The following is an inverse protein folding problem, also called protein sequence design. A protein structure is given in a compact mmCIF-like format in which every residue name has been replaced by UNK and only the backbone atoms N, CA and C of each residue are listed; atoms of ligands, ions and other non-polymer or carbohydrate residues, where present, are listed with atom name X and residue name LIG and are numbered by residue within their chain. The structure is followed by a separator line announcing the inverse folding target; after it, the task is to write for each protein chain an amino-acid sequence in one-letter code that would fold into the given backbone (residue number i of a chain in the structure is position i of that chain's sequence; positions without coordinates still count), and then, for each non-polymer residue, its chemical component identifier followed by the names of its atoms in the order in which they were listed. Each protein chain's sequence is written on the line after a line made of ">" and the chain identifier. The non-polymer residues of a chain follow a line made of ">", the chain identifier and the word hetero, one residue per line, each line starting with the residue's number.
data_IF_460671960030
#
_entry.id   IF_460671960030
#
_cell.length_a   1.000
_cell.length_b   1.000
_cell.length_c   1.000
_cell.angle_alpha   90.00
_cell.angle_beta   90.00
_cell.angle_gamma   90.00
#
_symmetry.space_group_name_H-M   'P 1'
#
loop_
_entity.id
_entity.type
_entity.pdbx_description
1 polymer ?
#
# COMPACT_ATOMS: atom_id res chain seq x y z
N UNK A 1 7.92 -18.07 6.49
CA UNK A 1 8.08 -16.72 5.40
C UNK A 1 8.82 -17.57 4.41
N UNK A 2 10.07 -18.24 4.56
CA UNK A 2 10.71 -18.04 2.92
C UNK A 2 9.21 -18.89 1.69
N UNK A 3 8.66 -19.90 2.33
CA UNK A 3 7.63 -20.22 1.63
C UNK A 3 6.63 -18.84 1.03
N UNK A 4 6.02 -18.37 1.58
CA UNK A 4 5.38 -17.34 1.52
C UNK A 4 6.01 -16.48 0.74
N UNK A 5 6.98 -15.84 0.66
CA UNK A 5 7.80 -15.12 -0.39
C UNK A 5 7.98 -16.11 -1.69
N UNK A 6 8.06 -17.35 -1.53
CA UNK A 6 8.05 -18.38 -3.13
C UNK A 6 6.72 -18.28 -3.09
N UNK A 7 5.23 -18.53 -2.96
CA UNK A 7 4.48 -18.52 -2.95
C UNK A 7 4.05 -17.55 -3.38
N UNK A 8 4.04 -16.42 -3.02
CA UNK A 8 4.05 -14.84 -3.48
C UNK A 8 4.57 -14.46 -5.11
N UNK A 9 6.12 -15.03 -4.88
CA UNK A 9 6.34 -14.70 -5.78
C UNK A 9 6.38 -15.60 -7.34
N UNK A 10 5.46 -16.49 -6.98
CA UNK A 10 4.89 -17.37 -8.03
C UNK A 10 4.00 -17.03 -8.85
N UNK A 11 2.81 -16.36 -7.53
CA UNK A 11 1.65 -16.01 -7.82
C UNK A 11 2.08 -14.72 -8.84
N UNK A 12 2.93 -13.71 -8.06
CA UNK A 12 3.06 -12.56 -9.01
C UNK A 12 3.66 -12.41 -10.50
N UNK A 13 4.41 -13.92 -10.84
CA UNK A 13 5.26 -14.34 -12.32
C UNK A 13 3.55 -14.61 -13.00
N UNK A 14 2.69 -15.46 -12.69
CA UNK A 14 1.32 -15.66 -12.89
C UNK A 14 0.40 -14.55 -13.15
N UNK A 15 0.70 -13.58 -12.71
CA UNK A 15 -0.74 -11.99 -12.69
C UNK A 15 -2.23 -12.33 -11.92
N UNK A 16 -1.53 -13.61 -10.89
CA UNK A 16 -3.03 -14.43 -10.28
C UNK A 16 -3.46 -13.03 -9.27
N UNK A 17 -3.39 -12.18 -9.25
CA UNK A 17 -3.61 -10.98 -7.96
C UNK A 17 -4.76 -11.62 -7.34
N UNK A 18 -6.17 -11.79 -7.42
CA UNK A 18 -7.26 -12.29 -6.79
C UNK A 18 -7.28 -13.02 -5.86
N UNK A 19 -5.97 -14.37 -6.66
CA UNK A 19 -5.61 -15.24 -5.46
C UNK A 19 -4.61 -14.63 -4.29
N UNK A 20 -3.94 -13.87 -4.81
CA UNK A 20 -2.97 -13.18 -3.82
C UNK A 20 -3.47 -12.11 -3.01
N UNK A 21 -4.51 -11.61 -3.09
CA UNK A 21 -5.83 -10.97 -2.28
C UNK A 21 -6.65 -11.95 -1.27
N UNK A 22 -6.70 -13.28 -1.84
CA UNK A 22 -7.39 -13.59 -1.27
C UNK A 22 -6.72 -14.28 -0.12
N UNK A 23 -5.74 -14.42 -0.26
CA UNK A 23 -4.45 -15.46 0.69
C UNK A 23 -4.15 -14.70 1.52
N UNK A 24 -4.27 -12.86 1.63
CA UNK A 24 -4.11 -12.02 2.52
C UNK A 24 -5.44 -12.05 3.78
N UNK A 25 -6.19 -12.40 2.68
CA UNK A 25 -7.60 -11.82 3.52
C UNK A 25 -7.81 -13.30 4.65
N UNK A 26 -7.42 -14.52 4.58
CA UNK A 26 -7.00 -15.90 4.85
C UNK A 26 -6.61 -15.93 6.43
N UNK A 27 -5.17 -15.16 5.42
CA UNK A 27 -3.78 -15.02 6.45
C UNK A 27 -4.79 -14.39 8.08
N UNK A 28 -5.00 -13.07 7.64
CA UNK A 28 -5.63 -12.47 8.53
C UNK A 28 -6.82 -12.92 9.41
N UNK A 29 -7.94 -13.62 8.67
CA UNK A 29 -8.85 -14.35 9.47
C UNK A 29 -8.05 -15.21 10.37
N UNK A 30 -6.83 -15.88 10.07
CA UNK A 30 -5.78 -16.60 10.72
C UNK A 30 -5.38 -16.23 11.69
N UNK A 31 -5.03 -14.79 11.73
CA UNK A 31 -4.11 -14.33 12.48
C UNK A 31 -5.49 -13.58 13.67
N UNK A 32 -6.45 -13.50 13.77
CA UNK A 32 -7.69 -13.13 14.54
C UNK A 32 -7.42 -14.28 15.20
N UNK A 33 -8.13 -15.39 14.97
CA UNK A 33 -8.36 -16.43 15.64
C UNK A 33 -7.30 -17.14 16.67
N UNK A 34 -6.02 -16.63 16.32
CA UNK A 34 -4.88 -16.58 17.29
C UNK A 34 -4.34 -15.96 18.21
N UNK A 35 -5.38 -15.18 17.98
CA UNK A 35 -5.24 -13.75 19.13
C UNK A 35 -4.27 -12.55 18.65
N UNK A 36 -3.79 -12.29 17.41
CA UNK A 36 -3.19 -11.76 16.89
C UNK A 36 -3.29 -10.38 16.10
N UNK A 37 -4.36 -9.62 16.44
CA UNK A 37 -4.61 -8.45 15.30
C UNK A 37 -4.14 -7.51 14.89
N UNK A 38 -2.52 -7.63 15.27
CA UNK A 38 -2.08 -6.21 14.43
C UNK A 38 -1.25 -7.38 13.33
N UNK A 39 -0.91 -8.60 13.62
CA UNK A 39 -0.62 -8.57 12.06
C UNK A 39 -1.73 -9.40 11.43
N UNK A 40 -3.53 -9.31 11.68
CA UNK A 40 -4.33 -9.60 10.69
C UNK A 40 -3.96 -8.09 9.83
N UNK A 41 -4.27 -6.67 10.84
CA UNK A 41 -4.35 -5.73 10.27
C UNK A 41 -3.08 -5.67 9.14
N UNK A 42 -1.75 -6.19 9.20
CA UNK A 42 -0.86 -6.08 8.35
C UNK A 42 -1.12 -6.76 7.34
N UNK A 43 -2.02 -8.00 7.14
CA UNK A 43 -2.76 -8.63 6.15
C UNK A 43 -3.61 -8.08 5.54
N UNK A 44 -4.57 -7.59 6.39
CA UNK A 44 -5.73 -6.66 4.79
C UNK A 44 -5.01 -5.48 4.84
N UNK A 45 -4.32 -4.70 5.70
CA UNK A 45 -4.04 -3.54 4.82
C UNK A 45 -2.70 -4.30 3.49
N UNK A 46 -2.28 -4.85 3.47
CA UNK A 46 -1.46 -5.28 2.27
C UNK A 46 -2.56 -6.10 1.37
N UNK A 47 -3.63 -6.51 1.08
CA UNK A 47 -4.51 -7.13 0.80
C UNK A 47 -5.45 -6.02 -0.05
N UNK A 48 -5.68 -4.61 0.98
CA UNK A 48 -6.04 -3.56 0.45
C UNK A 48 -5.42 -3.15 -0.76
N UNK A 49 -4.27 -2.61 -0.44
CA UNK A 49 -3.35 -2.39 -1.06
C UNK A 49 -3.08 -2.34 -2.44
N UNK A 50 -3.18 -3.89 -2.50
CA UNK A 50 -2.65 -5.24 -4.06
C UNK A 50 -4.46 -5.29 -4.43
N UNK A 51 -5.50 -5.03 -3.90
CA UNK A 51 -6.59 -4.77 -4.56
C UNK A 51 -7.00 -3.45 -5.03
N UNK A 52 -6.17 -2.38 -5.07
CA UNK A 52 -6.09 -0.76 -5.00
C UNK A 52 -5.40 -0.96 -6.70
N UNK A 53 -4.10 -1.58 -6.33
CA UNK A 53 -3.39 -1.26 -7.68
C UNK A 53 -3.69 -2.05 -8.60
N UNK A 54 -4.62 -3.56 -8.96
CA UNK A 54 -5.28 -4.20 -9.32
C UNK A 54 -6.35 -4.36 -9.72
N UNK A 55 -7.18 -3.14 -9.43
CA UNK A 55 -8.74 -3.12 -9.65
C UNK A 55 -9.22 -3.70 -9.40
N UNK A 56 -9.17 -4.28 -7.92
CA UNK A 56 -10.01 -6.06 -6.89
C UNK A 56 -11.39 -5.66 -6.61
N UNK A 57 -12.62 -4.39 -6.66
CA UNK A 57 -13.33 -4.50 -6.34
C UNK A 57 -13.97 -5.12 -5.26
N UNK A 58 -14.45 -6.66 -5.28
CA UNK A 58 -15.22 -8.05 -4.90
C UNK A 58 -13.83 -8.23 -3.87
N UNK A 59 -12.42 -8.54 -4.20
CA UNK A 59 -11.97 -9.05 -2.99
C UNK A 59 -11.51 -7.56 -1.78
N UNK A 60 -11.53 -6.15 -2.45
CA UNK A 60 -11.53 -5.41 -1.41
C UNK A 60 -12.66 -5.25 -0.75
N UNK A 61 -14.08 -5.66 -1.01
CA UNK A 61 -15.15 -5.25 -0.16
C UNK A 61 -15.24 -6.73 1.25
N UNK A 62 -14.45 -7.82 0.53
CA UNK A 62 -14.40 -8.95 1.74
C UNK A 62 -13.41 -8.43 2.71
N UNK A 63 -12.05 -7.57 2.20
CA UNK A 63 -10.99 -6.98 3.36
C UNK A 63 -11.47 -6.05 3.83
N UNK A 64 -12.36 -5.41 3.63
CA UNK A 64 -12.82 -4.30 4.32
C UNK A 64 -13.59 -4.61 5.34
N UNK A 65 -14.66 -5.94 4.97
CA UNK A 65 -15.54 -6.48 6.01
C UNK A 65 -15.26 -7.17 6.90
N UNK A 66 -14.05 -8.12 7.18
CA UNK A 66 -12.81 -8.33 7.97
C UNK A 66 -12.29 -7.60 8.67
N UNK A 67 -12.01 -6.33 7.95
CA UNK A 67 -11.28 -5.09 8.76
C UNK A 67 -12.22 -4.46 9.27
N UNK A 68 -13.03 -4.56 9.16
CA UNK A 68 -14.20 -4.13 10.31
C UNK A 68 -14.70 -4.76 11.36
N UNK A 69 -14.42 -6.27 11.29
CA UNK A 69 -15.07 -7.16 12.31
C UNK A 69 -13.50 -7.47 13.60
N UNK A 70 -12.35 -6.94 12.41
CA UNK A 70 -11.50 -6.79 13.52
C UNK A 70 -11.34 -5.52 14.58
N UNK A 71 -11.74 -4.32 14.00
CA UNK A 71 -11.76 -2.72 14.47
C UNK A 71 -12.82 -3.67 15.66
N UNK A 72 -14.00 -4.28 15.20
CA UNK A 72 -15.30 -4.35 15.93
C UNK A 72 -14.57 -5.56 17.52
N UNK A 73 -13.92 -5.98 16.88
CA UNK A 73 -13.01 -7.28 18.24
C UNK A 73 -12.23 -6.39 19.11
N UNK A 74 -11.58 -5.36 18.49
CA UNK A 74 -10.76 -4.48 18.91
C UNK A 74 -11.52 -3.46 19.82
N UNK A 75 -12.69 -2.97 19.57
CA UNK A 75 -13.40 -2.25 20.47
C UNK A 75 -13.30 -1.09 19.36
N UNK A 76 -12.29 -0.66 18.59
CA UNK A 76 -12.32 0.63 17.56
C UNK A 76 -13.51 0.83 16.65
N UNK A 77 -14.96 1.18 17.29
CA UNK A 77 -16.04 1.32 16.83
C UNK A 77 -16.13 1.88 15.67
N UNK A 78 -15.78 3.50 15.73
CA UNK A 78 -15.67 4.45 14.30
C UNK A 78 -15.00 3.65 13.59
N UNK A 79 -13.68 3.34 13.37
CA UNK A 79 -12.88 2.54 12.22
C UNK A 79 -13.73 1.31 12.04
N UNK A 80 -14.38 0.70 12.37
CA UNK A 80 -15.68 -0.77 11.91
C UNK A 80 -16.85 -0.02 11.25
N UNK A 81 -17.57 1.22 11.75
CA UNK A 81 -17.83 1.82 10.77
C UNK A 81 -17.75 2.45 9.56
N UNK A 82 -16.71 2.83 9.35
CA UNK A 82 -15.91 3.54 8.47
C UNK A 82 -15.87 2.67 7.18
N UNK A 83 -15.11 0.90 7.88
CA UNK A 83 -15.26 -0.01 6.87
C UNK A 83 -15.83 -0.29 6.38
N UNK A 84 -16.89 -0.64 6.92
CA UNK A 84 -18.55 -1.14 6.16
C UNK A 84 -18.79 -0.11 5.26
N UNK A 85 -19.33 0.85 5.94
CA UNK A 85 -19.56 1.93 4.87
C UNK A 85 -18.66 2.42 3.54
N UNK A 86 -17.48 2.38 3.80
CA UNK A 86 -16.62 2.00 2.31
C UNK A 86 -16.54 0.80 1.54
N UNK A 87 -16.99 -0.69 2.50
CA UNK A 87 -17.63 -1.97 1.40
C UNK A 87 -18.61 -1.84 0.87
N UNK A 88 -19.73 -0.79 1.40
CA UNK A 88 -20.97 -1.06 0.84
C UNK A 88 -21.34 0.51 -0.09
N UNK A 89 -20.45 1.75 0.17
CA UNK A 89 -20.10 2.05 -0.97
C UNK A 89 -19.95 1.45 -2.50
N UNK A 90 -18.92 0.53 -2.37
CA UNK A 90 -17.97 0.29 -3.54
C UNK A 90 -19.07 -0.84 -4.05
N UNK A 91 -19.55 -1.49 -2.99
CA UNK A 91 -21.04 -2.39 -3.44
C UNK A 91 -22.18 -2.27 -3.90
N UNK A 92 -22.61 -1.33 -3.72
CA UNK A 92 -23.70 -0.04 -4.60
C UNK A 92 -23.11 -0.31 -6.02
N UNK A 93 -21.97 -0.04 -6.56
CA UNK A 93 -21.77 0.31 -7.74
C UNK A 93 -21.56 -1.22 -8.73
N UNK A 94 -21.96 -2.24 -8.59
CA UNK A 94 -21.81 -3.96 -8.47
C UNK A 94 -23.32 -4.17 -9.17
N UNK A 95 -22.91 -5.29 -9.85
CA UNK A 95 -24.34 -6.23 -10.36
C UNK A 95 -24.73 -6.69 -8.69
N UNK A 96 -26.21 -6.87 -8.92
CA UNK A 96 -26.92 -7.21 -7.97
C UNK A 96 -27.21 -8.85 -8.59
N UNK A 97 -26.20 -9.91 -8.42
CA UNK A 97 -26.00 -11.28 -8.28
C UNK A 97 -25.97 -11.65 -7.05
N UNK A 98 -25.56 -13.41 -6.80
CA UNK A 98 -25.56 -13.95 -5.20
C UNK A 98 -24.58 -13.37 -4.35
N UNK A 99 -23.40 -12.91 -4.89
CA UNK A 99 -22.08 -12.30 -4.24
C UNK A 99 -22.75 -11.08 -3.82
N UNK A 100 -23.34 -10.23 -4.20
CA UNK A 100 -23.93 -9.37 -4.05
C UNK A 100 -24.74 -9.37 -2.72
N UNK A 101 -25.62 -10.15 -3.35
CA UNK A 101 -26.67 -10.39 -1.86
C UNK A 101 -26.00 -10.89 -0.61
N UNK A 102 -25.10 -11.67 -0.67
CA UNK A 102 -23.99 -12.07 0.61
C UNK A 102 -23.57 -11.22 1.13
N UNK A 103 -22.57 -10.56 0.38
CA UNK A 103 -22.13 -8.81 0.88
C UNK A 103 -23.24 -8.05 1.56
N UNK A 104 -24.24 -7.71 1.26
CA UNK A 104 -25.11 -7.00 1.87
C UNK A 104 -25.58 -7.83 3.38
N UNK A 105 -26.09 -8.66 3.06
CA UNK A 105 -26.39 -9.33 4.50
C UNK A 105 -25.12 -9.45 5.01
N UNK A 106 -24.08 -9.30 5.11
CA UNK A 106 -22.74 -9.35 5.86
C UNK A 106 -22.75 -7.82 6.59
N UNK A 107 -22.85 -7.10 5.04
CA UNK A 107 -23.14 -5.24 5.55
C UNK A 107 -24.02 -5.01 6.53
N UNK A 108 -25.18 -5.52 6.68
CA UNK A 108 -26.13 -4.83 7.03
C UNK A 108 -26.37 -5.77 8.71
N UNK A 109 -25.82 -6.67 8.60
CA UNK A 109 -25.67 -7.84 10.17
C UNK A 109 -24.74 -6.85 10.74
N UNK A 110 -23.43 -6.83 10.41
CA UNK A 110 -21.93 -5.96 10.88
C UNK A 110 -22.72 -4.60 11.00
N UNK A 111 -23.49 -4.04 10.56
CA UNK A 111 -23.55 -3.06 10.99
C UNK A 111 -24.32 -2.35 12.34
N UNK A 112 -25.20 -3.70 12.06
CA UNK A 112 -26.04 -3.82 13.60
C UNK A 112 -25.69 -4.28 14.52
N UNK A 113 -24.79 -5.31 14.54
CA UNK A 113 -23.96 -5.69 15.70
C UNK A 113 -22.93 -4.59 16.34
N UNK A 114 -22.41 -3.44 15.44
CA UNK A 114 -21.27 -2.71 15.87
C UNK A 114 -22.55 -1.55 16.48
N UNK A 115 -23.35 -1.04 15.88
CA UNK A 115 -24.54 -0.16 16.73
C UNK A 115 -24.92 -0.67 17.84
N UNK A 116 -25.38 -2.03 17.99
CA UNK A 116 -25.97 -2.47 19.24
C UNK A 116 -24.94 -2.47 20.41
N UNK A 117 -23.31 -3.05 20.14
CA UNK A 117 -22.02 -2.90 20.71
C UNK A 117 -22.10 -1.36 21.46
N UNK A 118 -22.15 -0.69 20.47
CA UNK A 118 -22.10 1.00 20.99
C UNK A 118 -23.61 1.98 22.19
N UNK A 119 -24.38 0.56 22.43
CA UNK A 119 -25.74 1.09 23.09
C UNK A 119 -26.80 1.86 21.79
N UNK A 120 -26.39 1.82 20.57
CA UNK A 120 -26.94 2.83 19.41
C UNK A 120 -27.51 1.86 19.31
N UNK A 121 -28.92 1.95 19.91
CA UNK A 121 -29.77 0.84 19.09
C UNK A 121 -31.24 1.48 18.55
N UNK A 122 -31.39 2.50 18.41
CA UNK A 122 -32.66 2.89 17.99
C UNK A 122 -31.82 2.93 16.05
N UNK A 123 -30.85 3.40 16.20
CA UNK A 123 -29.80 3.60 14.82
C UNK A 123 -29.32 1.63 14.35
N UNK A 124 -29.42 1.21 14.99
CA UNK A 124 -29.39 -0.41 14.67
C UNK A 124 -30.40 -0.94 14.31
N UNK A 125 -31.87 -0.72 14.35
CA UNK A 125 -33.03 -0.97 14.07
C UNK A 125 -33.34 -0.88 12.81
N UNK A 126 -33.14 -0.25 11.55
CA UNK A 126 -33.40 -0.37 10.21
C UNK A 126 -32.35 -1.35 9.62
N UNK A 127 -31.17 -1.77 10.18
CA UNK A 127 -30.38 -2.43 9.94
C UNK A 127 -30.93 -4.14 9.96
N UNK A 128 -31.37 -4.48 11.23
CA UNK A 128 -32.19 -5.55 12.03
C UNK A 128 -33.69 -5.46 10.68
N UNK A 129 -34.02 -4.75 10.22
CA UNK A 129 -35.60 -4.26 9.64
C UNK A 129 -35.09 -4.80 8.36
N UNK A 130 -34.04 -4.59 8.06
CA UNK A 130 -33.13 -4.84 6.27
C UNK A 130 -33.71 -6.40 6.14
N UNK A 131 -32.60 -7.30 7.10
CA UNK A 131 -32.30 -8.31 7.56
C UNK A 131 -33.55 -9.64 7.34
N UNK A 132 -34.57 -8.85 8.22
CA UNK A 132 -36.31 -10.08 8.06
C UNK A 132 -36.85 -9.27 7.03
N UNK A 133 -36.45 -9.06 5.85
CA UNK A 133 -37.06 -8.74 4.63
C UNK A 133 -37.67 -9.85 4.08
N UNK A 134 -38.69 -9.49 3.05
CA UNK A 134 -38.85 -11.19 2.50
C UNK A 134 -38.14 -11.44 1.38
N UNK A 135 -37.45 -13.20 1.34
CA UNK A 135 -36.88 -13.39 0.74
C UNK A 135 -36.22 -14.00 1.61
N UNK A 136 -35.90 -14.10 3.12
CA UNK A 136 -35.33 -14.15 4.18
C UNK A 136 -34.84 -16.22 4.25
N UNK A 137 -36.29 -16.85 3.52
CA UNK A 137 -35.85 -18.28 3.01
C UNK A 137 -34.96 -18.73 2.07
N UNK A 138 -34.22 -18.01 1.78
CA UNK A 138 -33.38 -17.80 0.60
C UNK A 138 -31.57 -17.69 1.48
N UNK A 139 -31.69 -17.51 2.34
CA UNK A 139 -30.35 -17.01 3.29
C UNK A 139 -29.61 -18.41 4.01
N UNK A 140 -28.47 -18.53 3.49
CA UNK A 140 -28.27 -20.04 3.85
C UNK A 140 -28.27 -19.99 5.71
N UNK A 141 -28.14 -21.14 5.76
CA UNK A 141 -28.20 -21.34 7.57
C UNK A 141 -27.56 -21.26 8.30
N UNK A 142 -26.44 -20.89 7.78
CA UNK A 142 -25.28 -20.12 8.83
C UNK A 142 -25.50 -18.42 9.27
N UNK A 143 -25.60 -17.93 7.56
CA UNK A 143 -26.08 -16.28 8.22
C UNK A 143 -27.57 -16.16 8.86
N UNK A 144 -28.42 -16.77 8.65
CA UNK A 144 -29.77 -16.87 9.34
C UNK A 144 -29.06 -16.92 10.81
N UNK A 145 -28.60 -18.49 11.68
CA UNK A 145 -28.08 -18.24 12.64
C UNK A 145 -26.99 -16.77 13.28
N UNK A 146 -26.57 -16.19 12.52
CA UNK A 146 -25.56 -15.18 13.00
C UNK A 146 -26.63 -13.52 13.22
N UNK A 147 -27.78 -13.39 12.00
CA UNK A 147 -28.77 -12.69 12.77
C UNK A 147 -29.43 -13.35 13.95
N UNK A 148 -30.01 -14.44 14.31
CA UNK A 148 -30.66 -14.59 15.03
C UNK A 148 -29.64 -14.39 16.40
N UNK A 149 -28.18 -14.40 16.14
CA UNK A 149 -27.50 -14.24 17.37
C UNK A 149 -27.65 -12.81 17.88
N UNK A 150 -27.42 -11.33 16.82
CA UNK A 150 -27.50 -10.56 16.85
C UNK A 150 -28.67 -10.24 17.27
N UNK A 151 -29.71 -10.51 16.90
CA UNK A 151 -31.40 -10.22 17.61
C UNK A 151 -31.43 -10.80 18.81
N UNK A 152 -30.65 -11.89 19.57
CA UNK A 152 -30.73 -11.77 20.65
C UNK A 152 -30.05 -10.93 21.49
N UNK A 153 -28.74 -10.66 20.91
CA UNK A 153 -28.23 -9.70 21.58
C UNK A 153 -29.23 -8.05 21.78
N UNK A 154 -29.91 -7.85 20.64
CA UNK A 154 -30.08 -6.47 20.11
C UNK A 154 -31.77 -6.36 21.69
N UNK A 155 -32.34 -7.51 21.54
CA UNK A 155 -33.54 -7.88 22.28
C UNK A 155 -33.39 -7.75 23.80
N UNK A 156 -32.03 -8.57 24.32
CA UNK A 156 -31.68 -8.35 25.55
C UNK A 156 -31.46 -7.14 26.04
N UNK A 157 -30.79 -6.25 24.96
CA UNK A 157 -30.51 -4.91 25.50
C UNK A 157 -31.65 -3.59 25.55
N UNK A 158 -32.41 -4.34 24.68
CA UNK A 158 -33.73 -3.40 24.71
C UNK A 158 -34.88 -3.44 26.03
N UNK A 159 -34.29 -4.87 26.52
CA UNK A 159 -35.46 -5.25 27.25
C UNK A 159 -37.08 -6.29 26.83
N UNK A 160 -36.90 -6.55 25.84
CA UNK A 160 -37.92 -7.74 25.30
C UNK A 160 -37.50 -8.91 25.12
N UNK A 161 -37.87 -9.43 26.65
CA UNK A 161 -38.04 -10.41 26.56
C UNK A 161 -38.53 -11.55 25.89
N UNK A 162 -39.52 -11.51 25.25
CA UNK A 162 -40.61 -12.09 24.27
C UNK A 162 -39.69 -12.55 23.20
N UNK A 163 -39.15 -11.56 22.35
CA UNK A 163 -38.29 -11.87 21.43
C UNK A 163 -37.27 -11.92 21.59
N UNK A 164 -36.98 -11.73 22.70
CA UNK A 164 -34.88 -12.52 22.54
C UNK A 164 -35.66 -13.61 23.37
N UNK A 165 -36.17 -14.81 23.62
CA UNK A 165 -36.26 -15.64 23.97
C UNK A 165 -36.84 -16.54 22.03
N UNK A 166 -37.84 -15.67 21.57
CA UNK A 166 -38.13 -16.59 20.26
C UNK A 166 -36.82 -16.60 19.55
N UNK A 167 -35.83 -15.60 19.65
CA UNK A 167 -34.56 -15.79 19.02
C UNK A 167 -33.35 -16.93 19.79
N UNK A 168 -33.56 -17.07 20.58
CA UNK A 168 -32.74 -17.90 21.81
C UNK A 168 -33.43 -19.33 20.73
N UNK A 169 -34.44 -19.62 21.01
CA UNK A 169 -35.07 -20.92 20.46
C UNK A 169 -34.96 -20.73 19.11
N UNK A 170 -35.13 -20.61 18.34
CA UNK A 170 -34.60 -20.26 16.79
C UNK A 170 -33.22 -20.76 16.46
N UNK A 171 -32.18 -20.28 17.19
CA UNK A 171 -30.86 -20.42 17.59
C UNK A 171 -31.05 -22.32 17.95
N UNK A 172 -31.52 -22.48 19.17
CA UNK A 172 -31.36 -23.84 19.46
C UNK A 172 -32.32 -25.12 18.32
N UNK A 173 -33.13 -24.96 17.59
CA UNK A 173 -33.63 -25.27 16.98
C UNK A 173 -32.73 -25.46 15.14
N UNK A 174 -31.68 -24.87 15.20
CA UNK A 174 -31.35 -24.55 13.83
C UNK A 174 -30.10 -24.58 14.18
N UNK A 175 -29.38 -24.84 15.04
CA UNK A 175 -27.58 -24.92 15.52
C UNK A 175 -27.33 -26.17 14.74
N UNK A 176 -26.69 -26.18 13.79
CA UNK A 176 -26.10 -27.75 13.13
C UNK A 176 -25.17 -27.97 13.73
N UNK A 177 -24.80 -29.73 13.46
CA UNK A 177 -23.88 -29.89 14.44
C UNK A 177 -22.35 -29.87 14.14
N UNK A 178 -22.52 -29.59 12.53
CA UNK A 178 -21.02 -29.57 11.62
C UNK A 178 -21.01 -27.96 11.25
N UNK A 179 -21.20 -26.90 12.33
CA UNK A 179 -20.72 -25.66 12.01
C UNK A 179 -19.73 -25.71 11.98
N UNK A 180 -18.63 -24.16 10.45
CA UNK A 180 -17.63 -23.70 10.69
C UNK A 180 -17.54 -22.69 11.60
N UNK A 181 -17.13 -23.26 12.77
CA UNK A 181 -17.32 -22.05 14.10
C UNK A 181 -16.37 -20.55 14.14
N UNK A 182 -15.18 -21.01 13.62
CA UNK A 182 -14.11 -20.18 13.39
C UNK A 182 -14.48 -18.34 12.75
N UNK A 183 -15.47 -18.45 11.88
CA UNK A 183 -15.81 -17.37 11.51
C UNK A 183 -16.86 -16.49 12.19
N UNK A 184 -17.46 -16.96 13.13
CA UNK A 184 -18.81 -16.47 13.42
C UNK A 184 -18.08 -16.40 15.37
N UNK A 185 -16.80 -16.85 15.91
CA UNK A 185 -16.76 -17.80 17.23
C UNK A 185 -17.23 -16.59 18.01
N UNK A 186 -16.76 -15.30 17.84
CA UNK A 186 -17.05 -14.16 18.73
C UNK A 186 -18.57 -13.87 18.81
N UNK A 187 -19.24 -14.08 17.79
CA UNK A 187 -20.88 -13.98 17.96
C UNK A 187 -21.96 -15.08 18.93
N UNK A 188 -21.34 -15.88 18.91
CA UNK A 188 -21.42 -17.11 20.25
C UNK A 188 -20.95 -17.02 21.28
N UNK A 189 -19.79 -16.32 21.27
CA UNK A 189 -19.28 -16.21 23.01
C UNK A 189 -20.09 -15.21 23.45
N UNK A 190 -20.88 -14.11 22.68
CA UNK A 190 -21.48 -13.04 22.97
C UNK A 190 -22.89 -13.37 23.23
N UNK A 191 -23.15 -14.18 22.65
CA UNK A 191 -24.57 -14.71 22.48
C UNK A 191 -24.67 -15.77 23.73
N UNK A 192 -23.88 -16.37 24.47
CA UNK A 192 -23.52 -17.14 25.66
C UNK A 192 -23.50 -16.31 26.84
N UNK A 193 -22.63 -15.44 26.57
CA UNK A 193 -23.13 -14.19 28.04
C UNK A 193 -24.38 -14.01 27.82
N UNK A 194 -25.21 -13.52 27.35
CA UNK A 194 -26.36 -13.03 27.07
C UNK A 194 -27.45 -14.58 27.73
N UNK A 195 -26.80 -15.41 27.40
CA UNK A 195 -27.98 -17.01 27.66
C UNK A 195 -27.74 -17.33 29.22
N UNK A 196 -26.06 -16.79 29.57
CA UNK A 196 -25.74 -16.90 31.08
C UNK A 196 -26.25 -16.05 32.52
N UNK A 197 -26.75 -14.53 31.54
CA UNK A 197 -27.48 -13.33 32.19
C UNK A 197 -28.96 -13.56 32.44
N UNK A 198 -29.44 -14.99 31.40
CA UNK A 198 -30.71 -14.72 31.71
C UNK A 198 -31.44 -16.21 31.80
N UNK A 199 -30.45 -17.09 32.80
CA UNK A 199 -30.59 -18.23 33.40
C UNK A 199 -31.10 -19.26 31.81
N UNK A 200 -30.34 -19.18 30.46
CA UNK A 200 -30.91 -20.49 29.28
C UNK A 200 -29.80 -21.57 29.63
N UNK A 201 -29.59 -22.14 30.38
CA UNK A 201 -29.06 -23.16 30.71
C UNK A 201 -28.74 -24.18 29.76
N UNK A 202 -30.07 -24.84 28.93
CA UNK A 202 -29.76 -26.08 27.99
C UNK A 202 -29.58 -25.29 26.90
N UNK A 203 -29.75 -23.74 26.00
CA UNK A 203 -29.37 -23.11 25.18
C UNK A 203 -27.67 -23.20 24.92
N UNK A 204 -27.41 -22.21 26.26
CA UNK A 204 -25.79 -22.52 26.40
C UNK A 204 -24.78 -23.49 26.68
N UNK A 205 -25.67 -24.60 27.05
CA UNK A 205 -24.48 -26.33 27.02
C UNK A 205 -24.76 -26.70 25.31
N UNK A 206 -25.98 -26.17 24.84
CA UNK A 206 -25.95 -26.53 23.33
C UNK A 206 -25.15 -26.32 22.49
N UNK A 207 -24.46 -24.59 22.50
CA UNK A 207 -23.64 -24.05 21.88
C UNK A 207 -21.86 -24.01 22.24
N UNK A 208 -22.01 -24.43 23.26
CA UNK A 208 -21.03 -25.40 24.06
C UNK A 208 -20.65 -26.33 23.27
N UNK A 209 -21.29 -27.53 23.64
CA UNK A 209 -21.33 -29.01 22.64
C UNK A 209 -20.95 -28.58 21.25
N UNK A 210 -21.44 -27.41 20.66
CA UNK A 210 -21.05 -27.46 19.19
C UNK A 210 -19.58 -26.28 18.78
N UNK A 211 -19.38 -25.95 20.24
CA UNK A 211 -17.83 -24.92 19.43
C UNK A 211 -16.99 -25.50 20.46
N UNK A 212 -17.05 -26.03 21.19
CA UNK A 212 -15.72 -26.09 22.25
C UNK A 212 -15.28 -27.65 21.12
N UNK A 213 -15.91 -28.94 20.99
CA UNK A 213 -14.55 -29.70 20.14
C UNK A 213 -13.75 -29.02 18.74
N UNK A 214 -14.48 -28.37 18.10
CA UNK A 214 -14.02 -27.84 17.30
C UNK A 214 -12.79 -26.95 17.37
N UNK A 215 -12.69 -25.79 18.91
CA UNK A 215 -11.59 -24.99 18.68
C UNK A 215 -10.66 -25.93 19.35
N UNK A 216 -10.67 -26.97 20.01
CA UNK A 216 -9.92 -28.09 20.54
C UNK A 216 -9.30 -29.04 19.51
N UNK A 217 -10.43 -29.03 18.54
CA UNK A 217 -9.65 -30.01 17.13
C UNK A 217 -8.55 -28.97 16.23
N UNK A 218 -8.95 -28.06 15.83
CA UNK A 218 -8.72 -26.53 15.52
C UNK A 218 -7.08 -26.49 16.57
N UNK A 219 -6.73 -26.93 17.55
CA UNK A 219 -5.94 -26.20 18.74
C UNK A 219 -5.41 -25.25 18.60
N UNK A 220 -6.60 -23.89 18.64
CA UNK A 220 -6.56 -22.45 18.88
C UNK A 220 -6.93 -22.23 20.13
N UNK A 221 -5.67 -22.14 20.60
CA UNK A 221 -5.65 -21.85 22.21
C UNK A 221 -6.12 -20.95 22.93
N UNK A 222 -6.51 -19.26 22.33
CA UNK A 222 -6.87 -18.19 22.58
C UNK A 222 -8.54 -18.62 21.86
N UNK A 223 -9.34 -19.33 21.42
CA UNK A 223 -10.45 -19.66 21.86
C UNK A 223 -10.69 -20.86 22.62
N UNK A 224 -9.64 -21.55 22.85
CA UNK A 224 -10.25 -22.70 24.31
C UNK A 224 -10.27 -21.94 25.23
N UNK A 225 -9.19 -20.95 25.53
CA UNK A 225 -9.30 -19.78 26.78
C UNK A 225 -10.78 -19.55 27.28
N UNK A 226 -11.62 -18.48 25.44
CA UNK A 226 -12.81 -17.82 25.63
C UNK A 226 -14.03 -18.92 26.23
N UNK A 227 -13.72 -20.27 25.49
CA UNK A 227 -14.90 -21.55 26.05
C UNK A 227 -14.38 -21.42 27.39
N UNK A 228 -13.33 -21.73 28.10
CA UNK A 228 -13.21 -22.23 29.55
C UNK A 228 -13.66 -21.10 30.13
N UNK A 229 -13.37 -20.09 29.67
CA UNK A 229 -13.88 -18.76 30.36
C UNK A 229 -15.08 -18.62 30.90
N UNK A 230 -16.18 -19.03 29.48
CA UNK A 230 -17.87 -19.27 29.48
C UNK A 230 -17.97 -20.25 30.76
N UNK A 231 -17.54 -21.30 30.39
CA UNK A 231 -18.28 -22.66 31.61
C UNK A 231 -17.53 -22.49 32.63
N UNK A 232 -16.38 -21.89 33.76
CA UNK A 232 -16.49 -20.77 34.57
C UNK A 232 -16.80 -20.46 35.08
N UNK A 233 -17.81 -19.51 34.18
CA UNK A 233 -18.39 -18.27 34.70
C UNK A 233 -19.80 -19.24 35.03
N UNK A 234 -20.36 -20.39 33.85
CA UNK A 234 -21.60 -21.12 34.23
C UNK A 234 -21.32 -21.46 35.97
N UNK A 235 -20.38 -22.51 36.14
CA UNK A 235 -19.82 -23.37 36.79
C UNK A 235 -19.86 -22.36 38.48
N UNK A 236 -19.19 -21.54 38.93
CA UNK A 236 -19.32 -20.08 39.53
C UNK A 236 -20.63 -19.70 39.52
N UNK A 237 -21.85 -19.39 38.43
CA UNK A 237 -23.21 -19.15 39.02
C UNK A 237 -23.63 -19.76 39.41
N UNK A 238 -23.92 -21.46 39.16
CA UNK A 238 -24.31 -22.76 39.64
C UNK A 238 -24.15 -23.61 41.01
N UNK A 239 -22.50 -22.42 41.68
CA UNK A 239 -21.97 -23.10 42.33
C UNK A 239 -21.34 -24.55 42.64
N UNK A 240 -21.12 -25.25 41.44
CA UNK A 240 -20.55 -26.31 40.90
C UNK A 240 -18.87 -26.09 41.36
N UNK A 241 -18.41 -26.11 42.57
CA UNK A 241 -17.21 -25.76 43.01
C UNK A 241 -15.81 -26.83 42.20
N UNK A 242 -16.30 -28.14 42.25
CA UNK A 242 -15.55 -28.92 41.20
C UNK A 242 -15.21 -28.96 40.13
N UNK A 243 -15.80 -28.35 38.80
CA UNK A 243 -15.89 -28.38 38.08
C UNK A 243 -15.13 -26.95 37.85
N UNK A 244 -15.75 -25.71 38.35
CA UNK A 244 -15.06 -24.88 38.31
C UNK A 244 -13.32 -25.07 38.50
N UNK A 245 -13.21 -25.74 39.20
CA UNK A 245 -11.81 -25.64 39.61
C UNK A 245 -10.83 -26.57 38.38
N UNK A 246 -11.56 -27.28 38.22
CA UNK A 246 -10.83 -28.75 37.09
C UNK A 246 -11.12 -27.21 35.68
N UNK A 247 -11.91 -26.97 35.68
CA UNK A 247 -12.00 -25.86 34.33
C UNK A 247 -10.53 -24.93 34.64
N UNK A 248 -10.53 -24.25 35.55
CA UNK A 248 -9.57 -23.25 36.05
C UNK A 248 -7.89 -23.78 36.63
N UNK A 249 -7.59 -25.20 36.58
CA UNK A 249 -6.76 -25.73 35.80
C UNK A 249 -6.07 -26.00 34.64
N UNK A 250 -7.17 -26.29 33.64
CA UNK A 250 -6.86 -26.05 32.42
C UNK A 250 -6.77 -24.70 31.84
N UNK A 251 -7.50 -23.65 32.43
CA UNK A 251 -7.63 -22.59 31.77
C UNK A 251 -6.40 -21.94 32.25
N UNK A 252 -5.34 -22.01 33.26
CA UNK A 252 -3.89 -22.03 33.80
C UNK A 252 -3.20 -22.22 33.28
N UNK A 253 -3.20 -23.95 32.56
CA UNK A 253 -1.91 -24.59 31.70
C UNK A 253 -2.51 -24.00 29.99
N UNK A 254 -3.21 -23.89 29.79
CA UNK A 254 -3.55 -23.13 28.56
C UNK A 254 -3.11 -22.03 28.54
N UNK A 255 -3.29 -20.98 29.59
CA UNK A 255 -2.79 -19.38 29.69
C UNK A 255 -1.09 -20.10 29.78
N UNK A 256 -0.52 -20.31 30.12
CA UNK A 256 0.85 -20.31 30.31
C UNK A 256 1.37 -20.69 29.11
N UNK A 257 0.73 -21.35 28.33
CA UNK A 257 0.80 -21.46 27.01
C UNK A 257 0.62 -20.80 25.81
N UNK A 258 -0.05 -20.24 26.00
CA UNK A 258 -0.50 -18.93 25.28
C UNK A 258 0.70 -17.76 25.41
N UNK A 259 0.66 -17.51 26.68
CA UNK A 259 1.74 -16.32 26.55
C UNK A 259 3.31 -16.84 26.17
N UNK A 260 3.70 -18.03 26.20
CA UNK A 260 4.91 -18.44 25.78
C UNK A 260 4.85 -18.31 24.30
N UNK A 261 3.36 -18.75 23.23
CA UNK A 261 3.38 -18.41 22.06
C UNK A 261 3.34 -16.76 21.66
N UNK A 262 3.04 -16.15 22.29
CA UNK A 262 2.25 -14.55 22.40
C UNK A 262 3.97 -14.09 22.22
N UNK A 263 4.71 -14.49 22.86
CA UNK A 263 6.24 -13.92 23.60
C UNK A 263 7.33 -14.35 22.24
N UNK A 264 7.20 -15.39 21.46
CA UNK A 264 7.79 -15.98 20.73
C UNK A 264 7.59 -14.91 19.23
N UNK A 265 5.92 -14.82 19.24
CA UNK A 265 5.47 -13.59 18.04
C UNK A 265 5.98 -12.61 18.33
N UNK A 266 5.88 -11.73 19.40
CA UNK A 266 6.39 -10.38 19.20
C UNK A 266 7.82 -10.35 18.84
N UNK A 267 8.71 -11.31 19.90
CA UNK A 267 9.77 -11.63 19.39
C UNK A 267 10.14 -11.32 17.67
N UNK A 268 9.74 -12.13 17.04
CA UNK A 268 9.68 -12.50 15.75
C UNK A 268 9.17 -11.37 15.04
N UNK A 269 8.49 -10.57 16.21
CA UNK A 269 7.35 -9.11 14.95
C UNK A 269 9.00 -8.29 15.12
N UNK A 270 8.99 -8.13 16.34
CA UNK A 270 10.87 -7.28 16.91
C UNK A 270 11.76 -7.55 15.88
N UNK A 271 11.92 -8.30 15.56
CA UNK A 271 13.26 -8.74 14.67
C UNK A 271 12.68 -9.00 13.00
N UNK A 272 11.45 -9.01 13.03
CA UNK A 272 11.23 -8.39 11.60
C UNK A 272 11.03 -6.79 11.11
N UNK A 273 10.50 -6.28 11.80
CA UNK A 273 10.39 -4.66 11.64
C UNK A 273 11.91 -4.02 11.29
N UNK A 274 12.89 -4.87 12.88
CA UNK A 274 14.21 -4.13 12.85
C UNK A 274 14.69 -4.59 10.95
N UNK A 275 14.64 -5.41 11.00
CA UNK A 275 15.15 -6.07 9.56
C UNK A 275 14.74 -5.35 8.91
N UNK A 276 13.25 -5.32 8.60
CA UNK A 276 12.32 -3.88 7.63
C UNK A 276 13.60 -2.56 7.15
N UNK A 277 13.45 -1.99 8.60
CA UNK A 277 13.52 -0.35 8.65
C UNK A 277 15.44 -0.59 8.39
N UNK A 278 16.02 -1.47 8.35
CA UNK A 278 17.35 -1.80 7.68
C UNK A 278 17.35 -2.11 6.53
N UNK A 279 16.78 -2.77 6.02
CA UNK A 279 16.66 -2.92 4.42
C UNK A 279 16.05 -1.52 4.05
N UNK A 280 15.23 -0.55 4.67
CA UNK A 280 14.66 0.02 3.96
C UNK A 280 15.48 1.40 4.03
N UNK A 281 16.85 1.59 5.11
CA UNK A 281 17.91 2.38 5.24
C UNK A 281 18.85 2.20 4.44
N UNK A 282 19.19 0.43 3.90
CA UNK A 282 20.23 0.39 2.92
C UNK A 282 19.82 0.43 1.19
N UNK A 283 17.97 0.41 1.06
CA UNK A 283 17.47 1.18 -0.07
C UNK A 283 17.96 2.17 -0.47
N UNK A 284 17.31 3.09 0.58
CA UNK A 284 17.51 4.67 0.35
C UNK A 284 18.90 5.10 0.51
N UNK A 285 20.21 4.27 0.97
CA UNK A 285 21.46 4.77 0.57
C UNK A 285 21.88 4.30 -0.95
N UNK A 286 21.60 2.94 -1.11
CA UNK A 286 21.56 2.62 -2.97
C UNK A 286 21.32 3.64 -3.25
N UNK A 287 20.24 4.24 -3.44
CA UNK A 287 19.46 4.96 -4.36
C UNK A 287 20.31 6.31 -3.77
N UNK A 288 20.75 6.75 -3.27
CA UNK A 288 21.44 7.97 -3.12
C UNK A 288 22.72 7.91 -3.66
N UNK A 289 23.52 6.74 -3.39
CA UNK A 289 25.05 6.57 -4.10
C UNK A 289 24.42 6.57 -5.58
N UNK A 290 23.13 5.74 -6.45
CA UNK A 290 23.02 5.53 -7.67
C UNK A 290 23.04 6.93 -8.19
N UNK A 291 22.34 8.34 -7.91
CA UNK A 291 22.13 9.44 -8.10
C UNK A 291 23.26 10.32 -8.56
N UNK A 292 24.64 10.36 -7.40
CA UNK A 292 25.19 10.70 -7.04
C UNK A 292 26.46 10.16 -8.48
N UNK A 293 26.42 8.48 -8.41
CA UNK A 293 26.96 7.87 -9.76
C UNK A 293 26.45 8.51 -11.40
N UNK A 294 25.34 8.67 -11.19
CA UNK A 294 24.37 9.19 -12.39
C UNK A 294 24.73 10.54 -12.30
N UNK A 295 24.89 11.64 -11.85
CA UNK A 295 24.99 12.86 -12.12
C UNK A 295 26.78 12.82 -12.48
N UNK A 296 27.61 12.57 -12.11
CA UNK A 296 29.31 12.61 -12.51
C UNK A 296 29.13 11.33 -13.54
N UNK A 297 28.22 10.85 -14.02
CA UNK A 297 28.31 10.46 -15.29
C UNK A 297 27.90 10.95 -16.60
N UNK A 298 27.03 11.83 -15.87
CA UNK A 298 26.61 12.93 -17.02
C UNK A 298 26.82 14.28 -17.45
N UNK A 299 28.18 14.77 -16.47
CA UNK A 299 28.77 15.90 -16.79
C UNK A 299 30.38 15.75 -16.85
N UNK A 300 30.89 16.50 -17.70
CA UNK A 300 32.52 16.76 -18.18
C UNK A 300 32.99 17.15 -16.99
N UNK A 301 34.01 16.77 -16.53
CA UNK A 301 34.87 16.50 -15.04
C UNK A 301 35.74 17.59 -15.39
N UNK A 302 35.96 18.96 -16.18
CA UNK A 302 36.74 20.06 -16.28
C UNK A 302 35.64 20.96 -16.23
N UNK A 303 34.80 21.10 -17.00
CA UNK A 303 33.83 22.13 -17.61
C UNK A 303 32.38 22.35 -16.46
N UNK A 304 32.13 21.25 -16.16
CA UNK A 304 30.80 20.70 -15.11
C UNK A 304 29.50 20.88 -16.34
N UNK A 305 29.65 21.32 -17.31
CA UNK A 305 28.92 21.21 -18.45
C UNK A 305 28.02 19.50 -18.70
N UNK A 306 27.14 19.53 -19.59
CA UNK A 306 26.97 18.08 -19.64
C UNK A 306 27.76 17.77 -20.32
N UNK A 307 27.93 16.27 -20.60
CA UNK A 307 28.90 15.56 -21.40
C UNK A 307 28.10 14.75 -22.57
N UNK A 308 28.82 14.23 -23.25
CA UNK A 308 28.41 13.51 -24.52
C UNK A 308 27.88 12.97 -24.30
N UNK A 309 27.38 12.03 -23.45
CA UNK A 309 26.30 10.98 -23.22
C UNK A 309 24.79 11.63 -22.49
N UNK A 310 24.67 12.34 -21.90
CA UNK A 310 23.98 13.34 -21.28
C UNK A 310 23.25 14.17 -22.56
N UNK A 311 24.26 14.61 -23.36
CA UNK A 311 23.74 15.41 -24.61
C UNK A 311 23.02 14.40 -25.77
N UNK A 312 23.42 13.18 -25.66
CA UNK A 312 22.43 12.47 -26.92
C UNK A 312 21.16 11.89 -26.30
N UNK A 313 21.45 11.78 -24.45
CA UNK A 313 20.12 11.51 -24.46
C UNK A 313 18.80 12.64 -24.50
N UNK A 314 19.42 13.63 -24.22
CA UNK A 314 18.62 14.90 -24.12
C UNK A 314 18.29 15.43 -25.42
N UNK A 315 18.93 15.33 -26.74
CA UNK A 315 18.65 15.38 -27.63
C UNK A 315 17.58 14.46 -28.35
N UNK A 316 17.58 13.40 -28.03
CA UNK A 316 16.12 12.20 -28.42
C UNK A 316 15.25 13.01 -27.93
N UNK A 317 15.40 12.98 -26.46
CA UNK A 317 14.46 13.87 -26.01
C UNK A 317 13.43 14.65 -26.29
N UNK A 318 14.37 15.72 -26.65
CA UNK A 318 13.88 17.09 -27.54
C UNK A 318 13.81 17.24 -29.04
N UNK A 319 14.07 15.83 -29.94
CA UNK A 319 13.43 15.69 -31.11
C UNK A 319 12.36 15.20 -31.00
N UNK A 320 11.80 14.22 -30.22
CA UNK A 320 10.92 13.12 -30.04
C UNK A 320 9.67 14.71 -29.19
N UNK A 321 9.92 15.44 -28.35
CA UNK A 321 8.76 16.41 -28.05
C UNK A 321 8.74 17.08 -29.07
N UNK A 322 10.04 17.86 -30.05
CA UNK A 322 9.50 19.16 -30.87
C UNK A 322 8.75 18.11 -32.36
N UNK A 323 8.90 17.05 -32.62
CA UNK A 323 7.39 16.50 -33.36
C UNK A 323 6.66 16.19 -33.09
N UNK A 324 6.12 15.82 -32.02
CA UNK A 324 4.60 15.92 -31.31
C UNK A 324 4.08 17.21 -31.42
N UNK A 325 4.57 17.98 -30.92
CA UNK A 325 4.29 18.96 -30.62
C UNK A 325 4.67 20.47 -31.95
N UNK A 326 4.93 20.00 -32.78
CA UNK A 326 5.48 20.89 -33.98
C UNK A 326 6.57 21.92 -33.66
N UNK A 327 7.50 21.85 -32.89
CA UNK A 327 7.87 23.07 -32.48
C UNK A 327 9.39 22.85 -33.05
N UNK A 328 10.03 24.13 -33.45
CA UNK A 328 11.48 23.91 -34.34
C UNK A 328 12.67 23.31 -33.31
N UNK A 329 13.37 23.00 -33.70
CA UNK A 329 14.81 23.33 -32.74
C UNK A 329 16.30 23.47 -33.60
N UNK A 330 17.28 24.31 -33.35
CA UNK A 330 18.29 24.35 -33.35
C UNK A 330 19.22 24.00 -32.41
N UNK A 331 20.59 23.43 -33.47
CA UNK A 331 21.49 23.19 -33.01
C UNK A 331 22.73 23.90 -33.58
N UNK A 332 23.34 24.44 -32.58
CA UNK A 332 24.85 24.92 -32.52
C UNK A 332 26.31 23.83 -32.33
N UNK A 333 26.72 23.90 -32.97
CA UNK A 333 28.12 22.95 -32.70
C UNK A 333 29.12 24.20 -32.80
N UNK A 334 30.14 24.40 -31.98
CA UNK A 334 31.37 25.18 -31.90
C UNK A 334 32.84 24.71 -31.52
N UNK A 335 33.73 25.12 -32.15
CA UNK A 335 35.06 24.72 -31.62
C UNK A 335 35.69 25.98 -31.72
N UNK A 336 36.90 25.74 -30.72
CA UNK A 336 37.79 26.77 -30.42
C UNK A 336 39.19 26.76 -31.33
N UNK A 337 38.78 27.73 -31.98
CA UNK A 337 40.01 28.19 -33.51
C UNK A 337 41.47 27.70 -32.74
N UNK A 338 42.10 26.94 -33.23
CA UNK A 338 43.76 26.55 -33.09
C UNK A 338 44.29 26.80 -32.04
N UNK A 339 43.08 25.51 -30.98
CA UNK A 339 43.23 24.96 -29.76
C UNK A 339 44.40 24.37 -29.89
N UNK A 340 44.69 23.72 -30.63
CA UNK A 340 45.93 22.61 -30.41
C UNK A 340 47.46 23.30 -30.16
N UNK A 341 47.30 24.37 -31.09
CA UNK A 341 48.50 25.20 -31.05
C UNK A 341 48.48 26.51 -29.79
N UNK A 342 47.39 26.24 -29.81
CA UNK A 342 47.24 26.97 -27.79
C UNK A 342 47.96 26.11 -26.79
N UNK A 343 47.05 24.82 -27.05
CA UNK A 343 47.73 24.22 -25.57
C UNK A 343 49.81 24.37 -25.74
N UNK A 344 49.58 23.83 -27.55
CA UNK A 344 51.51 23.43 -27.48
C UNK A 344 52.53 24.44 -27.13
N UNK A 345 51.90 25.93 -26.66
CA UNK A 345 52.22 27.06 -26.88
C UNK A 345 52.18 27.55 -25.26
N UNK A 346 51.15 27.24 -24.75
CA UNK A 346 50.33 27.54 -23.66
C UNK A 346 50.46 27.00 -22.35
N UNK A 347 50.55 25.56 -22.94
CA UNK A 347 50.77 24.30 -22.20
C UNK A 347 48.98 23.75 -21.73
N UNK A 348 49.27 22.49 -21.30
CA UNK A 348 47.69 21.85 -21.31
C UNK A 348 46.69 22.79 -20.13
N UNK A 349 47.42 23.52 -18.53
CA UNK A 349 47.15 24.05 -17.78
C UNK A 349 46.22 25.21 -18.05
N UNK A 350 46.74 25.94 -19.19
CA UNK A 350 45.91 27.25 -19.87
C UNK A 350 45.29 26.84 -20.59
N UNK A 351 45.09 26.02 -21.55
CA UNK A 351 44.32 25.11 -22.45
C UNK A 351 43.18 24.87 -21.58
N UNK A 352 43.32 23.99 -20.11
CA UNK A 352 42.28 24.10 -19.45
C UNK A 352 41.37 24.78 -18.54
N UNK A 353 42.03 26.09 -18.30
CA UNK A 353 41.85 27.26 -18.12
C UNK A 353 40.77 28.15 -19.08
N UNK A 354 41.40 28.43 -20.36
CA UNK A 354 40.92 28.78 -21.48
C UNK A 354 39.35 27.39 -21.69
N UNK A 355 39.19 26.34 -21.74
CA UNK A 355 37.84 25.64 -21.86
C UNK A 355 37.03 26.22 -20.59
N UNK A 356 37.05 26.41 -19.34
CA UNK A 356 36.75 26.61 -18.22
C UNK A 356 35.86 27.63 -18.74
N UNK A 357 36.78 29.33 -19.09
CA UNK A 357 36.19 29.94 -19.14
C UNK A 357 35.33 30.36 -20.46
N UNK A 358 35.27 29.43 -21.15
CA UNK A 358 34.35 29.46 -22.57
C UNK A 358 33.02 29.06 -21.68
N UNK A 359 33.42 27.65 -21.15
CA UNK A 359 32.34 26.54 -20.83
C UNK A 359 31.47 27.53 -20.06
N UNK A 360 31.95 28.61 -19.10
CA UNK A 360 30.73 29.54 -18.34
C UNK A 360 30.45 30.29 -19.29
N UNK A 361 31.24 30.85 -20.09
CA UNK A 361 30.60 32.26 -21.17
C UNK A 361 29.22 31.80 -22.02
N UNK A 362 29.59 30.35 -22.59
CA UNK A 362 28.76 29.42 -23.07
C UNK A 362 26.83 29.04 -22.13
N UNK A 363 27.55 28.72 -20.84
CA UNK A 363 26.45 28.16 -19.57
C UNK A 363 25.79 29.63 -19.62
N UNK A 364 26.37 30.70 -19.50
CA UNK A 364 25.76 31.91 -18.83
C UNK A 364 24.70 32.74 -20.34
N UNK A 365 25.15 32.53 -21.11
CA UNK A 365 23.97 33.03 -22.40
C UNK A 365 22.90 31.98 -22.85
N UNK A 366 23.32 31.16 -22.47
CA UNK A 366 22.48 29.45 -22.74
C UNK A 366 21.39 29.37 -21.99
N UNK A 367 21.78 29.91 -20.14
CA UNK A 367 20.79 30.15 -18.98
C UNK A 367 19.65 31.05 -19.41
N UNK A 368 20.60 32.33 -20.30
CA UNK A 368 19.46 33.44 -20.65
C UNK A 368 18.67 32.97 -21.65
N UNK A 369 19.04 32.05 -22.69
CA UNK A 369 17.98 31.41 -23.88
C UNK A 369 17.36 30.44 -23.30
N UNK A 370 17.33 29.93 -22.28
CA UNK A 370 16.72 28.57 -21.64
C UNK A 370 16.78 27.72 -23.19
N UNK A 371 18.15 27.34 -22.81
CA UNK A 371 18.51 26.27 -23.84
C UNK A 371 19.42 25.12 -23.19
N UNK A 372 20.42 24.16 -23.78
CA UNK A 372 21.03 23.38 -23.15
C UNK A 372 22.43 22.86 -23.59
N UNK A 373 23.13 23.08 -23.61
CA UNK A 373 24.84 23.01 -23.65
C UNK A 373 25.39 21.70 -22.99
N UNK A 374 26.06 21.01 -24.10
CA UNK A 374 27.20 19.75 -23.23
C UNK A 374 28.96 20.55 -24.02
N UNK A 375 29.63 19.70 -23.56
CA UNK A 375 30.97 19.59 -24.14
C UNK A 375 31.09 18.34 -25.02
N UNK A 376 31.48 18.29 -26.25
CA UNK A 376 30.90 17.00 -27.09
C UNK A 376 32.35 15.99 -26.33
N UNK A 377 33.59 16.80 -26.84
CA UNK A 377 34.89 16.27 -26.53
C UNK A 377 36.15 17.37 -26.70
N UNK A 378 37.13 16.93 -26.29
CA UNK A 378 38.27 18.24 -26.56
C UNK A 378 37.92 19.92 -26.65
N UNK A 379 37.77 20.69 -27.90
CA UNK A 379 37.93 21.43 -27.71
C UNK A 379 36.24 21.83 -28.17
N UNK A 380 34.98 21.02 -28.59
CA UNK A 380 34.13 20.68 -28.84
C UNK A 380 32.67 20.71 -27.75
N UNK A 381 31.89 22.06 -28.16
CA UNK A 381 30.62 21.82 -27.68
C UNK A 381 29.85 22.40 -28.78
N UNK A 382 28.19 21.46 -27.86
CA UNK A 382 27.04 22.03 -28.92
C UNK A 382 26.14 22.62 -27.77
N UNK A 383 25.45 23.04 -28.70
CA UNK A 383 24.12 24.06 -28.19
C UNK A 383 22.59 23.38 -28.45
N UNK A 384 21.97 23.61 -28.08
CA UNK A 384 20.60 23.07 -28.07
C UNK A 384 19.39 24.15 -27.81
N UNK A 385 19.15 24.42 -28.96
CA UNK A 385 17.68 25.66 -28.34
C UNK A 385 16.63 25.01 -28.90
N UNK A 386 15.44 24.83 -28.21
CA UNK A 386 13.75 24.41 -28.76
C UNK A 386 13.22 25.70 -28.86
N UNK A 387 12.18 26.03 -29.51
CA UNK A 387 11.37 26.78 -29.75
C UNK A 387 11.62 28.38 -30.16
N UNK A 388 12.86 28.41 -30.97
CA UNK A 388 13.48 29.33 -31.65
C UNK A 388 13.65 29.57 -32.82
N UNK A 389 13.39 30.83 -33.42
CA UNK A 389 13.55 31.48 -34.62
C UNK A 389 15.02 30.66 -35.58
N UNK A 390 15.21 30.93 -36.59
CA UNK A 390 16.38 31.10 -37.33
C UNK A 390 17.01 32.29 -36.86
N UNK A 391 16.93 33.65 -37.06
CA UNK A 391 17.21 34.76 -36.44
C UNK A 391 17.73 35.01 -35.47
N UNK A 392 16.77 34.07 -34.33
CA UNK A 392 17.18 34.08 -33.01
C UNK A 392 18.42 33.22 -32.72
N UNK A 393 18.55 32.39 -33.53
CA UNK A 393 19.66 31.20 -33.18
C UNK A 393 20.95 32.00 -33.68
N UNK A 394 20.95 32.55 -34.97
CA UNK A 394 21.96 33.28 -35.64
C UNK A 394 22.69 34.44 -34.50
N UNK A 395 21.27 35.23 -33.84
CA UNK A 395 21.44 35.94 -33.02
C UNK A 395 22.71 35.56 -31.55
N UNK A 396 21.73 34.77 -31.35
CA UNK A 396 22.77 33.66 -29.90
C UNK A 396 24.07 33.74 -30.21
N UNK A 397 24.48 32.79 -31.66
CA UNK A 397 25.90 32.40 -31.96
C UNK A 397 26.52 33.74 -32.33
N UNK A 398 26.52 34.78 -32.93
CA UNK A 398 26.61 36.12 -32.90
C UNK A 398 27.31 36.83 -31.64
N UNK A 399 26.21 36.49 -30.56
CA UNK A 399 26.54 36.63 -28.92
C UNK A 399 27.62 36.19 -28.26
N UNK A 400 27.71 34.93 -29.02
CA UNK A 400 28.28 34.34 -28.00
C UNK A 400 29.92 34.57 -28.63
N UNK A 401 29.85 34.70 -30.01
CA UNK A 401 31.02 34.94 -30.40
C UNK A 401 31.41 36.31 -29.81
N UNK A 402 30.42 37.11 -29.28
CA UNK A 402 31.07 38.72 -29.32
C UNK A 402 31.26 38.65 -27.43
N UNK A 403 30.85 37.29 -27.40
CA UNK A 403 31.02 37.51 -25.25
C UNK A 403 32.88 36.54 -25.57
N UNK A 404 32.89 35.41 -26.10
CA UNK A 404 34.41 34.90 -26.15
C UNK A 404 35.38 35.82 -26.47
N UNK A 405 34.94 36.83 -27.33
CA UNK A 405 36.13 37.79 -28.58
C UNK A 405 36.47 38.75 -26.49
N UNK A 406 35.03 39.12 -25.84
CA UNK A 406 35.28 40.02 -24.95
C UNK A 406 36.15 39.09 -23.36
N UNK A 407 36.29 37.61 -23.89
CA UNK A 407 37.35 37.20 -22.36
C UNK A 407 38.54 37.83 -22.74
N UNK A 408 39.31 38.33 -23.85
CA UNK A 408 40.47 38.80 -24.50
C UNK A 408 41.37 37.52 -23.91
N UNK A 409 41.19 36.45 -24.11
CA UNK A 409 42.53 35.35 -24.33
C UNK A 409 43.00 35.48 -24.89
N UNK A 410 44.28 36.23 -24.37
CA UNK A 410 45.80 35.93 -25.07
C UNK A 410 45.99 34.07 -25.93
N UNK A 411 46.36 34.80 -27.49
CA UNK A 411 46.82 33.75 -28.53
C UNK A 411 47.26 33.78 -29.33
N UNK A 412 48.60 34.45 -29.29
CA UNK A 412 49.64 34.98 -30.25
C UNK A 412 49.72 34.15 -31.44
N UNK A 413 49.93 32.75 -31.46
CA UNK A 413 49.82 31.50 -32.06
C UNK A 413 48.66 31.33 -32.91
N UNK A 414 47.79 31.99 -33.09
CA UNK A 414 46.29 31.52 -33.92
C UNK A 414 46.56 32.44 -35.25
N UNK A 415 45.85 31.93 -36.10
CA UNK A 415 46.18 32.63 -37.61
C UNK A 415 44.66 33.34 -37.82
N UNK A 416 44.20 33.81 -36.78
CA UNK A 416 42.69 33.88 -37.37
C UNK A 416 42.95 35.43 -36.07
N UNK A 417 42.90 35.54 -34.94
CA UNK A 417 43.13 36.87 -34.07
C UNK A 417 43.88 36.77 -33.19
N UNK A 418 44.71 37.54 -32.63
CA UNK A 418 45.64 37.46 -31.35
C UNK A 418 44.93 36.82 -29.81
N UNK A 419 43.88 36.96 -29.96
CA UNK A 419 43.15 36.13 -29.41
C UNK A 419 42.41 34.92 -29.19
N UNK A 420 41.45 34.09 -28.34
CA UNK A 420 41.18 33.09 -28.52
C UNK A 420 39.51 33.43 -29.50
N UNK A 421 39.51 32.48 -30.69
CA UNK A 421 38.02 32.83 -31.82
C UNK A 421 37.72 31.60 -31.17
N UNK A 422 36.45 31.06 -31.63
CA UNK A 422 35.46 30.08 -31.95
C UNK A 422 34.71 29.92 -33.84
N UNK A 423 34.80 28.67 -33.88
CA UNK A 423 33.95 28.55 -35.30
C UNK A 423 33.11 27.99 -34.92
N UNK A 424 31.67 28.62 -35.35
CA UNK A 424 30.32 28.18 -34.98
C UNK A 424 29.66 27.66 -36.24
N UNK A 425 28.83 26.42 -36.04
CA UNK A 425 27.52 25.95 -37.21
C UNK A 425 26.95 25.54 -36.50
N UNK A 426 25.68 26.62 -37.25
CA UNK A 426 24.36 26.29 -36.85
C UNK A 426 23.37 25.66 -37.64
N UNK A 427 22.76 24.49 -37.06
CA UNK A 427 21.33 24.10 -38.16
C UNK A 427 20.17 23.76 -37.31
N UNK A 428 19.42 24.17 -38.25
CA UNK A 428 17.55 24.40 -37.84
C UNK A 428 16.93 23.45 -38.37
N UNK A 429 16.24 22.29 -37.44
CA UNK A 429 15.58 21.64 -38.11
C UNK A 429 14.14 22.41 -37.79
N UNK A 430 13.14 22.72 -39.29
CA UNK A 430 11.99 22.96 -38.87
C UNK A 430 10.99 21.18 -39.48
N UNK A 431 10.06 21.50 -38.15
CA UNK A 431 9.23 20.04 -38.32
C UNK A 431 8.35 20.07 -39.92
N UNK A 432 8.61 20.82 -40.56
CA UNK A 432 7.27 21.01 -42.01
C UNK A 432 8.63 20.78 -42.90
N UNK A 433 8.23 19.46 -43.34
CA UNK A 433 8.50 19.10 -44.81
C UNK A 433 7.72 19.79 -46.24
#
# INVERSE_FOLDING_TARGET
>A
EFRRVLFRSYLDRAEEWELVVRCYNFLGIASMSRGNPSLALDYYMNGLKDSDTYDLPMQKIMILINMGLLYLECGHYVDSENSFLEAYQILQTKQKDEKYNFYMYAFYGNMAECLILQDRLQEAKPYLEYLHKDGWEQVALTDRLFIDIVDVIYYHKMGDVQKRNESIQMIHQNLPDNLTVLDFFSDYYRCCLVLLETDQDESFWRIIEVIEPQVVNFKIINLQLKVLSLKMKFYRKHNQNAEYLQAAGLYYELSERNEAVTRNMLSSMITLRKNLENMRKARMKAERKNLVLQERSEQDPLTRMANRFRLNDYAEEVFAYSQENDIPVAMEILDIDYFKEYNDNYGHQEGDRCLVSIANTIRNLVEEAEGFCARYGGDEFVIIYANVTREQAVSFAEELRRRVLALEIEHRFSKALPVVTISQGIDRKSTRL
#
